data_IF_220807942572
#
_entry.id   IF_220807942572
#
_cell.length_a   1.000
_cell.length_b   1.000
_cell.length_c   1.000
_cell.angle_alpha   90.00
_cell.angle_beta   90.00
_cell.angle_gamma   90.00
#
_symmetry.space_group_name_H-M   'P 1'
#
loop_
_entity.id
_entity.type
_entity.pdbx_description
1 polymer ?
#
# COMPACT_ATOMS: atom_id res chain seq x y z
N UNK A 1 78.25 -4.46 3.36
CA UNK A 1 77.08 -3.41 2.49
C UNK A 1 75.86 -4.82 2.59
N UNK A 2 74.36 -4.57 3.30
CA UNK A 2 73.25 -5.18 3.61
C UNK A 2 72.83 -4.68 2.92
N UNK A 3 71.60 -4.82 2.13
CA UNK A 3 70.73 -3.81 1.31
C UNK A 3 69.48 -4.36 2.08
N UNK A 4 68.63 -3.28 2.11
CA UNK A 4 67.11 -4.08 2.98
C UNK A 4 66.33 -3.72 1.58
N UNK A 5 64.79 -4.44 1.22
CA UNK A 5 64.30 -4.58 0.77
C UNK A 5 63.19 -4.26 1.37
N UNK A 6 62.54 -3.18 1.18
CA UNK A 6 61.03 -2.37 2.00
C UNK A 6 60.39 -3.04 0.93
N UNK A 7 59.48 -4.03 0.89
CA UNK A 7 58.39 -4.09 0.24
C UNK A 7 57.14 -3.46 0.80
N UNK A 8 56.54 -2.26 0.05
CA UNK A 8 55.63 -1.63 0.25
C UNK A 8 53.91 -2.31 -0.25
N UNK A 9 53.67 -3.17 0.72
CA UNK A 9 52.48 -3.68 0.48
C UNK A 9 50.92 -3.05 -0.02
N UNK A 10 51.12 -2.89 -1.23
CA UNK A 10 49.33 -1.71 -1.65
C UNK A 10 48.54 -2.33 -0.84
N UNK A 11 48.06 -1.90 0.25
CA UNK A 11 46.56 -2.91 1.33
C UNK A 11 45.28 -2.20 0.13
N UNK A 12 45.01 -2.11 -0.93
CA UNK A 12 44.17 -1.83 -2.03
C UNK A 12 42.88 -1.98 -0.74
N UNK A 13 42.28 -1.17 -0.07
CA UNK A 13 40.69 -1.53 0.34
C UNK A 13 39.94 -1.50 -0.80
N UNK A 14 39.25 -2.26 -0.75
CA UNK A 14 38.26 -2.47 -1.58
C UNK A 14 36.96 -2.13 -0.89
N UNK A 15 36.51 -0.93 -0.77
CA UNK A 15 35.32 -0.45 -0.30
C UNK A 15 33.79 -1.23 -0.85
N UNK A 16 33.91 -2.45 -0.06
CA UNK A 16 33.00 -2.88 -0.40
C UNK A 16 31.66 -1.97 0.48
N UNK A 17 30.70 -1.67 -0.51
CA UNK A 17 29.69 -1.08 -0.20
C UNK A 17 29.23 -2.00 0.34
N UNK A 18 28.84 -1.55 1.81
CA UNK A 18 27.87 -2.45 2.93
C UNK A 18 26.22 -1.80 2.07
N UNK A 19 26.08 -3.23 1.53
CA UNK A 19 24.22 -3.09 1.31
C UNK A 19 23.24 -2.66 2.29
N UNK A 20 23.05 -1.92 2.45
CA UNK A 20 21.46 -1.40 3.63
C UNK A 20 21.12 -2.68 3.77
N UNK A 21 21.10 -3.40 4.69
CA UNK A 21 20.26 -4.37 4.75
C UNK A 21 18.69 -3.56 5.15
N UNK A 22 18.11 -2.11 4.84
CA UNK A 22 17.00 -1.95 5.38
C UNK A 22 16.47 -1.60 3.85
N UNK A 23 17.60 -1.99 2.88
CA UNK A 23 16.69 -1.35 1.00
C UNK A 23 16.74 -2.26 0.22
N UNK A 24 15.76 -2.88 0.11
CA UNK A 24 15.68 -3.75 -0.94
C UNK A 24 15.19 -3.17 -2.23
N UNK A 25 15.98 -3.32 -3.24
CA UNK A 25 16.19 -2.81 -5.20
C UNK A 25 16.60 -3.50 -5.61
N UNK A 26 15.31 -3.16 -7.07
CA UNK A 26 15.33 -3.61 -7.85
C UNK A 26 15.91 -3.33 -9.27
N UNK A 27 16.94 -2.76 -9.82
CA UNK A 27 17.98 -2.24 -10.76
C UNK A 27 16.99 -2.60 -12.35
N UNK A 28 16.66 -3.82 -12.45
CA UNK A 28 16.12 -4.20 -13.65
C UNK A 28 14.87 -4.80 -13.14
N UNK A 29 13.25 -4.01 -13.69
CA UNK A 29 12.38 -4.48 -13.66
C UNK A 29 11.86 -5.20 -14.99
N UNK A 30 11.93 -6.89 -15.24
CA UNK A 30 11.08 -7.90 -15.96
C UNK A 30 9.57 -7.91 -15.51
N UNK A 31 8.93 -7.50 -16.51
CA UNK A 31 7.23 -7.75 -16.14
C UNK A 31 7.06 -9.51 -16.70
N UNK A 32 7.71 -10.22 -17.31
CA UNK A 32 7.16 -11.48 -17.23
C UNK A 32 7.60 -12.60 -15.91
N UNK A 33 9.01 -12.27 -15.21
CA UNK A 33 8.88 -12.32 -13.93
C UNK A 33 8.90 -11.95 -13.12
N UNK A 34 7.65 -10.63 -12.48
CA UNK A 34 7.92 -9.66 -11.56
C UNK A 34 6.64 -10.33 -10.60
N UNK A 35 7.28 -10.56 -8.95
CA UNK A 35 5.78 -10.97 -8.19
C UNK A 35 5.91 -10.07 -7.22
N UNK A 36 6.00 -8.75 -7.64
CA UNK A 36 5.46 -7.08 -6.48
C UNK A 36 5.77 -7.61 -5.21
N UNK A 37 6.15 -6.82 -4.34
CA UNK A 37 6.08 -6.09 -2.91
C UNK A 37 4.73 -5.75 -2.38
N UNK A 38 4.98 -6.06 -0.99
CA UNK A 38 3.70 -5.44 -0.21
C UNK A 38 3.76 -4.20 0.32
N UNK A 39 3.28 -3.00 0.27
CA UNK A 39 3.15 -1.90 0.80
C UNK A 39 2.08 -1.87 1.43
N UNK A 40 1.70 -2.29 2.73
CA UNK A 40 0.98 -2.37 3.68
C UNK A 40 0.62 -1.53 5.34
N UNK A 41 -0.48 -1.67 6.34
CA UNK A 41 -0.06 -1.28 7.29
C UNK A 41 -1.12 -1.81 8.28
N UNK A 42 -1.30 -3.06 7.85
CA UNK A 42 -2.10 -3.90 8.47
C UNK A 42 -3.32 -4.07 8.62
N UNK A 43 -4.10 -3.11 8.05
CA UNK A 43 -5.59 -3.06 7.64
C UNK A 43 -5.78 -2.99 5.97
N UNK A 44 -4.77 -2.14 5.06
CA UNK A 44 -4.64 -2.49 3.61
C UNK A 44 -3.53 -2.72 3.34
N UNK A 45 -3.58 -3.37 2.08
CA UNK A 45 -2.14 -3.99 1.58
C UNK A 45 -2.28 -3.58 0.03
N UNK A 46 -1.15 -3.32 -0.55
CA UNK A 46 -1.05 -3.22 -1.94
C UNK A 46 -0.16 -3.77 -2.30
N UNK A 47 -0.08 -4.60 -3.72
CA UNK A 47 1.26 -5.03 -4.17
C UNK A 47 1.44 -4.22 -5.60
N UNK A 48 2.74 -4.02 -5.57
CA UNK A 48 3.18 -3.22 -6.50
C UNK A 48 2.93 -4.09 -7.79
N UNK A 49 3.72 -3.40 -8.75
CA UNK A 49 3.65 -3.27 -10.28
C UNK A 49 4.45 -3.33 -10.99
N UNK A 50 4.96 -4.18 -11.79
CA UNK A 50 6.09 -3.95 -13.20
C UNK A 50 5.93 -2.65 -14.42
N UNK A 51 5.02 -2.53 -13.87
CA UNK A 51 4.43 -0.92 -14.62
C UNK A 51 4.22 0.05 -13.94
N UNK A 52 5.26 1.23 -14.04
CA UNK A 52 4.98 2.97 -13.65
C UNK A 52 4.12 3.07 -12.83
N UNK A 53 3.79 3.74 -11.95
CA UNK A 53 2.92 4.40 -11.16
C UNK A 53 1.54 3.93 -11.02
N UNK A 54 1.72 1.84 -11.52
CA UNK A 54 0.70 1.45 -10.91
C UNK A 54 0.51 0.54 -9.74
N UNK A 55 -0.25 0.03 -9.28
CA UNK A 55 -0.47 -0.83 -8.34
C UNK A 55 -1.49 -2.06 -8.72
N UNK A 56 -0.77 -3.37 -8.55
CA UNK A 56 -1.35 -4.57 -9.37
C UNK A 56 -2.79 -5.14 -8.46
N UNK A 57 -3.06 -4.68 -7.42
CA UNK A 57 -3.68 -5.08 -6.81
C UNK A 57 -3.89 -4.37 -5.12
N UNK A 58 -5.33 -4.37 -4.56
CA UNK A 58 -5.43 -3.74 -2.99
C UNK A 58 -6.68 -4.04 -2.53
N UNK A 59 -6.09 -4.49 -1.24
CA UNK A 59 -6.86 -5.74 -0.38
C UNK A 59 -7.07 -4.73 1.01
N UNK A 60 -8.27 -4.86 1.62
CA UNK A 60 -8.85 -4.87 2.73
C UNK A 60 -8.92 -5.64 3.56
N UNK A 61 -8.08 -6.00 4.67
CA UNK A 61 -8.09 -6.50 6.02
C UNK A 61 -9.55 -7.18 5.86
N UNK A 62 -10.52 -8.32 6.53
CA UNK A 62 -11.39 -8.73 6.65
C UNK A 62 -12.90 -8.30 5.87
N UNK A 63 -12.40 -8.15 4.58
CA UNK A 63 -13.52 -8.02 3.65
C UNK A 63 -13.32 -9.38 2.94
N UNK A 64 -14.48 -9.92 3.25
CA UNK A 64 -15.01 -11.21 2.45
C UNK A 64 -16.01 -11.12 1.94
N UNK A 65 -16.41 -12.04 0.75
CA UNK A 65 -17.76 -12.03 -0.01
C UNK A 65 -17.67 -13.42 -1.21
N UNK A 66 -19.03 -13.88 -1.58
CA UNK A 66 -18.79 -14.52 -2.79
C UNK A 66 -18.25 -13.79 -4.24
N UNK A 67 -17.27 -14.41 -4.93
CA UNK A 67 -17.19 -14.03 -5.66
C UNK A 67 -17.48 -14.82 -7.06
N UNK A 68 -16.88 -15.05 -8.16
CA UNK A 68 -17.33 -16.08 -9.70
C UNK A 68 -17.76 -17.30 -8.84
N UNK A 69 -16.99 -17.71 -8.05
CA UNK A 69 -17.11 -19.03 -6.88
C UNK A 69 -18.16 -18.85 -6.31
N UNK A 70 -18.69 -20.18 -5.86
CA UNK A 70 -19.60 -20.19 -4.71
C UNK A 70 -18.95 -20.37 -3.10
N UNK A 71 -17.26 -20.01 -3.15
CA UNK A 71 -16.81 -19.88 -2.19
C UNK A 71 -16.65 -18.34 -1.18
N UNK A 72 -16.45 -17.99 -0.19
CA UNK A 72 -16.23 -16.48 0.59
C UNK A 72 -15.00 -16.52 0.22
N UNK A 73 -14.89 -15.40 -0.25
CA UNK A 73 -13.20 -15.14 -0.90
C UNK A 73 -12.67 -13.53 0.03
N UNK A 74 -11.62 -13.32 -0.09
CA UNK A 74 -11.35 -11.90 0.24
C UNK A 74 -11.10 -11.19 -1.63
N UNK A 75 -11.30 -9.98 -1.34
CA UNK A 75 -11.99 -9.58 -2.67
C UNK A 75 -10.68 -8.29 -3.07
N UNK A 76 -10.16 -8.22 -4.05
CA UNK A 76 -9.59 -7.38 -5.03
C UNK A 76 -10.71 -5.70 -4.89
N UNK A 77 -10.32 -4.87 -4.47
CA UNK A 77 -10.57 -3.75 -4.29
C UNK A 77 -10.13 -2.46 -5.32
N UNK A 78 -11.33 -1.63 -5.42
CA UNK A 78 -10.92 -0.11 -6.06
C UNK A 78 -9.49 0.44 -5.73
N UNK A 79 -8.88 0.65 -6.75
CA UNK A 79 -7.52 1.20 -6.12
C UNK A 79 -7.54 2.25 -6.21
N UNK A 80 -7.43 3.31 -5.11
CA UNK A 80 -7.69 4.79 -4.33
C UNK A 80 -6.69 5.29 -5.24
N UNK A 81 -5.22 5.07 -5.64
CA UNK A 81 -3.60 5.39 -5.61
C UNK A 81 -3.84 5.08 -7.48
N UNK A 82 -4.73 4.94 -8.21
CA UNK A 82 -4.68 4.80 -9.67
C UNK A 82 -4.53 6.24 -9.99
N UNK A 83 -3.62 6.56 -10.54
CA UNK A 83 -2.78 7.52 -11.49
C UNK A 83 -2.29 7.49 -12.73
N UNK A 84 -2.92 8.23 -13.84
CA UNK A 84 -2.71 8.07 -14.88
C UNK A 84 -1.47 9.79 -15.52
N UNK A 85 -0.67 9.22 -15.74
CA UNK A 85 0.24 10.46 -16.28
C UNK A 85 0.38 10.92 -17.83
N UNK A 86 0.38 11.97 -18.00
CA UNK A 86 1.10 12.37 -19.51
C UNK A 86 1.87 13.69 -19.17
N UNK A 87 3.11 13.40 -20.10
CA UNK A 87 3.75 14.89 -20.44
C UNK A 87 3.80 14.95 -21.74
N UNK A 88 3.40 16.24 -21.89
CA UNK A 88 2.77 16.99 -23.59
C UNK A 88 2.09 15.84 -24.33
N UNK A 89 1.31 15.41 -23.75
CA UNK A 89 -0.07 14.61 -23.82
C UNK A 89 0.52 13.32 -24.72
N UNK A 90 1.71 12.97 -24.30
CA UNK A 90 2.32 11.61 -24.67
C UNK A 90 2.31 10.81 -23.16
N UNK A 91 1.32 9.59 -22.98
CA UNK A 91 1.11 8.85 -21.93
C UNK A 91 2.74 8.35 -21.40
N UNK A 92 2.82 8.43 -19.93
CA UNK A 92 3.49 7.41 -19.19
C UNK A 92 3.69 5.97 -18.99
N UNK A 93 4.29 5.37 -19.71
CA UNK A 93 3.87 3.54 -19.78
C UNK A 93 5.44 2.81 -19.67
N UNK A 94 5.26 2.06 -19.81
CA UNK A 94 7.08 0.50 -19.88
C UNK A 94 7.40 1.40 -21.30
N UNK A 95 6.49 1.92 -22.27
CA UNK A 95 7.85 1.52 -23.63
C UNK A 95 7.95 3.10 -23.96
N UNK A 96 7.53 4.08 -22.83
CA UNK A 96 7.81 5.87 -23.07
C UNK A 96 9.20 5.97 -21.89
N UNK A 97 9.10 5.23 -20.93
CA UNK A 97 10.26 5.14 -19.96
C UNK A 97 11.62 4.43 -20.12
N UNK A 98 12.97 4.93 -19.66
CA UNK A 98 14.16 4.14 -19.53
C UNK A 98 14.29 4.49 -17.80
N UNK A 99 15.55 3.30 -17.80
CA UNK A 99 16.16 3.17 -16.39
C UNK A 99 15.18 3.54 -15.32
N UNK A 100 14.58 2.59 -15.38
CA UNK A 100 12.71 2.58 -14.12
C UNK A 100 13.80 1.27 -13.30
N UNK A 101 14.18 1.64 -11.93
CA UNK A 101 14.08 1.26 -11.09
C UNK A 101 12.77 1.23 -10.02
N UNK A 102 12.55 0.64 -9.08
CA UNK A 102 12.26 0.01 -7.85
C UNK A 102 12.92 -0.18 -6.23
N UNK A 103 12.55 0.29 -5.43
CA UNK A 103 13.27 0.73 -4.13
C UNK A 103 12.07 -0.10 -3.27
N UNK A 104 12.27 -0.89 -2.08
CA UNK A 104 11.37 -0.73 -0.51
C UNK A 104 12.16 -0.57 0.50
N UNK A 105 11.96 0.88 1.08
CA UNK A 105 12.27 1.25 2.44
C UNK A 105 11.72 0.38 3.80
N UNK A 106 12.41 -0.70 4.53
CA UNK A 106 11.93 -1.40 4.74
C UNK A 106 11.57 -0.74 6.15
N UNK A 107 12.44 0.09 6.62
CA UNK A 107 12.11 0.93 8.17
C UNK A 107 10.89 1.51 8.22
N UNK A 108 10.02 2.21 6.69
CA UNK A 108 8.61 3.07 6.66
C UNK A 108 7.68 2.22 5.68
N UNK A 109 8.02 1.01 5.27
CA UNK A 109 7.19 0.46 4.14
C UNK A 109 6.82 1.36 3.29
N UNK A 110 8.00 2.51 2.66
CA UNK A 110 7.43 3.49 1.67
C UNK A 110 8.33 2.60 0.51
N UNK A 111 7.46 2.06 -0.96
CA UNK A 111 7.85 1.97 -1.91
C UNK A 111 7.86 2.86 -3.16
N UNK A 112 9.16 3.00 -3.50
CA UNK A 112 9.39 4.21 -4.86
C UNK A 112 9.82 3.35 -6.16
N UNK A 113 9.62 4.25 -6.83
CA UNK A 113 9.41 3.61 -8.30
C UNK A 113 10.72 4.94 -8.66
N UNK A 114 11.53 4.74 -9.42
CA UNK A 114 12.60 5.94 -10.28
C UNK A 114 12.71 5.87 -11.42
N UNK A 115 12.06 6.46 -12.61
CA UNK A 115 12.65 7.00 -13.97
C UNK A 115 12.44 7.89 -14.92
N UNK A 116 12.86 8.21 -16.04
CA UNK A 116 13.58 8.64 -16.99
C UNK A 116 11.99 8.85 -17.96
N UNK A 117 11.66 9.86 -18.36
CA UNK A 117 10.58 9.82 -19.77
C UNK A 117 10.89 10.30 -20.48
N UNK A 118 11.91 9.62 -21.21
CA UNK A 118 12.19 10.13 -22.98
C UNK A 118 13.72 10.99 -22.37
N UNK A 119 13.47 12.25 -23.18
CA UNK A 119 14.36 13.42 -23.17
C UNK A 119 13.67 14.37 -22.06
N UNK A 120 12.22 14.67 -21.84
CA UNK A 120 11.37 15.15 -21.26
C UNK A 120 11.45 15.58 -19.81
N UNK A 121 11.89 14.41 -19.02
CA UNK A 121 11.46 14.01 -17.14
C UNK A 121 11.98 13.35 -16.34
N UNK A 122 12.51 13.77 -15.55
CA UNK A 122 12.84 12.45 -14.42
C UNK A 122 11.44 12.68 -13.65
N UNK A 123 11.21 11.22 -13.11
CA UNK A 123 10.07 11.25 -12.25
C UNK A 123 10.47 9.93 -11.06
N UNK A 124 10.11 10.57 -9.98
CA UNK A 124 10.05 9.34 -8.48
C UNK A 124 8.56 10.03 -8.25
N UNK A 125 8.61 8.48 -7.88
CA UNK A 125 7.34 7.82 -7.10
C UNK A 125 7.00 7.64 -5.66
N UNK A 126 6.35 7.27 -4.58
CA UNK A 126 6.65 6.86 -3.44
C UNK A 126 5.01 6.19 -3.03
N UNK A 127 4.90 4.99 -2.91
CA UNK A 127 3.32 4.87 -2.24
C UNK A 127 4.08 4.31 -1.11
N UNK A 128 2.93 4.84 -0.06
CA UNK A 128 2.43 4.36 1.49
C UNK A 128 1.58 4.05 1.70
N UNK A 129 1.07 2.89 2.64
CA UNK A 129 -0.02 2.64 3.10
C UNK A 129 0.49 3.29 4.66
N UNK A 130 -0.91 3.95 5.19
CA UNK A 130 -0.31 5.15 6.43
C UNK A 130 -0.52 4.10 7.83
N UNK A 131 0.38 3.90 8.51
CA UNK A 131 0.15 2.95 9.09
C UNK A 131 -0.56 3.99 10.85
N UNK A 132 -0.59 4.92 10.84
CA UNK A 132 -1.89 5.83 11.78
C UNK A 132 -3.00 6.04 11.13
N UNK A 133 -2.83 6.10 10.20
CA UNK A 133 -4.23 6.34 9.18
C UNK A 133 -4.70 4.76 8.74
N UNK A 134 -5.04 3.24 9.36
CA UNK A 134 -5.26 2.63 8.80
C UNK A 134 -6.30 2.25 7.16
N UNK A 135 -6.91 3.49 7.21
CA UNK A 135 -7.59 3.32 6.00
C UNK A 135 -7.29 4.34 4.87
N UNK A 136 -5.85 4.75 4.91
CA UNK A 136 -5.06 5.63 4.42
C UNK A 136 -4.50 5.39 3.82
N UNK A 137 -4.24 5.67 2.59
CA UNK A 137 -3.16 5.67 1.94
C UNK A 137 -2.45 6.93 0.81
N UNK A 138 -1.10 7.20 0.92
CA UNK A 138 -0.83 8.30 0.40
C UNK A 138 0.29 7.87 -1.03
N UNK A 139 0.19 8.89 -2.44
CA UNK A 139 1.15 8.48 -3.40
C UNK A 139 1.80 9.78 -3.58
N UNK A 140 3.15 10.05 -3.00
CA UNK A 140 3.82 11.02 -3.56
C UNK A 140 4.16 10.91 -4.90
N UNK A 141 4.58 12.16 -5.52
CA UNK A 141 5.20 12.59 -7.09
C UNK A 141 5.68 13.61 -6.79
N UNK A 142 6.89 13.73 -7.22
CA UNK A 142 8.07 14.22 -7.35
C UNK A 142 8.56 14.15 -9.18
N UNK A 143 8.68 15.56 -10.32
CA UNK A 143 9.17 15.33 -11.30
C UNK A 143 10.26 16.43 -11.83
N UNK A 144 11.23 16.44 -11.97
CA UNK A 144 12.43 17.23 -12.87
C UNK A 144 12.11 17.41 -14.08
N UNK A 145 11.78 18.53 -14.28
CA UNK A 145 11.52 18.92 -16.13
C UNK A 145 13.12 19.13 -16.53
N UNK A 146 13.30 18.19 -17.89
CA UNK A 146 14.36 18.71 -18.50
C UNK A 146 14.37 19.81 -19.39
N UNK A 147 13.70 20.04 -19.97
CA UNK A 147 13.00 20.95 -20.81
C UNK A 147 11.43 21.64 -20.12
N UNK A 148 11.48 22.79 -20.74
CA UNK A 148 9.45 23.11 -20.43
C UNK A 148 8.97 22.22 -21.09
N UNK A 149 7.77 21.73 -19.78
CA UNK A 149 6.66 20.93 -20.72
C UNK A 149 5.54 20.97 -19.61
N UNK A 150 4.23 20.23 -20.78
CA UNK A 150 2.87 20.76 -19.44
C UNK A 150 2.75 18.85 -18.89
N UNK A 151 2.32 18.89 -17.86
CA UNK A 151 2.13 18.07 -17.70
C UNK A 151 0.76 17.80 -17.21
N UNK A 152 -0.11 16.43 -17.66
CA UNK A 152 -1.57 15.90 -16.82
C UNK A 152 -1.06 14.73 -16.17
N UNK A 153 -2.12 15.28 -15.23
CA UNK A 153 -2.10 14.42 -13.93
C UNK A 153 -3.59 14.07 -13.44
N UNK A 154 -3.60 12.32 -13.74
CA UNK A 154 -5.03 12.25 -13.87
C UNK A 154 -5.07 10.88 -12.70
N UNK A 155 -6.23 11.42 -11.19
CA UNK A 155 -6.42 10.35 -10.64
C UNK A 155 -8.13 9.50 -10.97
N UNK A 156 -8.02 8.21 -11.31
CA UNK A 156 -9.07 7.43 -11.52
C UNK A 156 -9.25 6.29 -10.90
N UNK A 157 -11.01 6.43 -10.49
CA UNK A 157 -11.46 5.56 -9.39
C UNK A 157 -12.00 4.64 -10.72
N UNK A 158 -12.47 3.28 -10.85
CA UNK A 158 -12.46 2.26 -11.82
C UNK A 158 -12.89 1.22 -10.51
N UNK A 159 -14.20 1.05 -10.92
CA UNK A 159 -15.11 -0.28 -9.98
C UNK A 159 -14.92 -1.32 -10.80
N UNK A 160 -14.20 -2.38 -10.21
CA UNK A 160 -13.71 -3.71 -10.36
C UNK A 160 -14.70 -4.54 -11.19
N UNK A 161 -14.49 -5.39 -11.76
CA UNK A 161 -15.70 -5.94 -12.45
C UNK A 161 -16.14 -7.28 -11.28
N UNK A 162 -17.24 -7.58 -11.41
CA UNK A 162 -18.35 -7.91 -10.80
C UNK A 162 -18.62 -7.67 -9.46
N UNK A 163 -18.62 -6.33 -8.84
CA UNK A 163 -19.09 -5.37 -7.88
C UNK A 163 -20.53 -4.54 -8.53
N UNK A 164 -20.80 -4.62 -7.77
CA UNK A 164 -22.64 -4.05 -8.48
C UNK A 164 -22.78 -2.26 -7.64
N UNK A 165 -23.67 -1.84 -8.75
CA UNK A 165 -24.17 -0.60 -8.36
C UNK A 165 -23.39 0.60 -7.89
N UNK A 166 -22.63 0.76 -9.22
CA UNK A 166 -21.42 1.96 -8.47
C UNK A 166 -22.05 2.92 -8.44
N UNK A 167 -21.70 3.95 -7.41
CA UNK A 167 -21.90 5.47 -7.15
C UNK A 167 -20.96 6.33 -7.46
N UNK A 168 -20.83 7.27 -8.27
CA UNK A 168 -20.08 8.05 -8.42
C UNK A 168 -19.99 9.70 -8.25
N UNK A 169 -19.47 10.20 -6.74
CA UNK A 169 -19.62 11.34 -7.03
C UNK A 169 -18.18 12.11 -6.83
N UNK A 170 -18.61 13.28 -7.05
CA UNK A 170 -17.43 14.81 -7.09
C UNK A 170 -17.71 15.36 -6.04
N UNK A 171 -17.50 15.68 -5.10
CA UNK A 171 -17.88 16.76 -3.89
C UNK A 171 -16.99 17.49 -3.43
N UNK A 172 -16.89 19.04 -3.43
CA UNK A 172 -16.36 20.27 -3.04
C UNK A 172 -16.69 20.65 -1.42
N UNK A 173 -15.70 20.40 -0.81
CA UNK A 173 -15.58 20.55 0.75
C UNK A 173 -14.90 22.19 0.90
N UNK A 174 -15.41 22.76 1.75
CA UNK A 174 -15.09 24.42 1.39
C UNK A 174 -14.96 24.77 3.55
N UNK A 175 -14.17 23.96 4.03
CA UNK A 175 -13.93 24.35 5.50
C UNK A 175 -13.12 25.87 5.28
N UNK A 176 -13.10 26.73 6.34
CA UNK A 176 -12.12 27.27 6.90
C UNK A 176 -10.92 27.40 6.12
N UNK A 177 -10.58 28.56 5.12
CA UNK A 177 -9.05 28.36 4.63
C UNK A 177 -8.47 27.02 3.72
N UNK A 178 -9.45 26.52 3.00
CA UNK A 178 -9.05 25.38 2.18
C UNK A 178 -10.32 25.29 1.19
N UNK A 179 -10.06 24.45 -0.03
CA UNK A 179 -10.44 24.27 -0.94
C UNK A 179 -10.58 22.84 -1.66
N UNK A 180 -11.47 21.97 -0.58
CA UNK A 180 -11.38 20.27 -0.95
C UNK A 180 -11.75 19.34 -2.21
N UNK A 181 -11.92 19.58 -3.23
CA UNK A 181 -12.28 18.72 -4.06
C UNK A 181 -12.07 17.23 -3.73
N UNK A 182 -13.10 17.00 -3.60
CA UNK A 182 -12.88 15.15 -3.54
C UNK A 182 -13.80 13.97 -4.75
N UNK A 183 -13.03 12.80 -5.04
CA UNK A 183 -13.44 11.87 -6.22
C UNK A 183 -14.04 10.86 -5.02
N UNK A 184 -14.68 10.45 -4.95
CA UNK A 184 -15.40 9.39 -4.16
C UNK A 184 -16.36 8.42 -4.85
N UNK A 185 -16.38 6.99 -4.91
CA UNK A 185 -16.68 5.96 -5.47
C UNK A 185 -17.37 4.94 -4.54
N UNK A 186 -18.71 4.25 -4.34
CA UNK A 186 -19.11 3.64 -3.55
C UNK A 186 -19.61 2.86 -4.72
N UNK A 187 -19.56 0.93 -4.05
CA UNK A 187 -20.15 0.23 -4.87
C UNK A 187 -20.27 -0.99 -4.14
N UNK A 188 -20.76 -1.93 -4.59
CA UNK A 188 -21.36 -3.51 -3.11
C UNK A 188 -20.05 -4.45 -4.08
N UNK A 189 -19.87 -5.21 -3.33
CA UNK A 189 -19.35 -6.65 -3.56
C UNK A 189 -20.56 -7.38 -4.36
N UNK A 190 -19.48 -8.56 -4.83
CA UNK A 190 -20.27 -8.93 -6.15
C UNK A 190 -21.73 -9.48 -5.74
N UNK A 191 -21.59 -10.34 -4.83
CA UNK A 191 -23.00 -11.19 -4.10
C UNK A 191 -23.78 -9.72 -3.24
N UNK A 192 -23.10 -8.72 -2.87
CA UNK A 192 -23.96 -7.43 -2.65
C UNK A 192 -23.56 -7.60 -0.64
N UNK A 193 -23.01 -8.44 -0.04
CA UNK A 193 -23.04 -8.61 1.69
C UNK A 193 -22.23 -6.97 2.29
N UNK A 194 -21.72 -6.92 1.40
CA UNK A 194 -20.87 -5.34 1.81
C UNK A 194 -20.85 -4.50 0.77
N UNK A 195 -20.71 -3.11 1.47
CA UNK A 195 -20.54 -1.89 0.60
C UNK A 195 -18.95 -1.57 0.59
N UNK A 196 -18.34 -0.86 -0.27
CA UNK A 196 -16.78 -0.63 -0.34
C UNK A 196 -17.26 0.88 -0.42
N UNK A 197 -16.40 2.32 -0.08
CA UNK A 197 -16.09 3.39 -0.75
C UNK A 197 -15.01 3.97 -0.55
N UNK A 198 -14.58 4.63 -1.20
CA UNK A 198 -13.05 5.47 -1.39
C UNK A 198 -13.66 6.90 -2.00
N UNK A 199 -12.52 7.40 -1.24
CA UNK A 199 -12.28 8.82 -0.99
C UNK A 199 -11.06 9.97 -1.72
N UNK A 200 -10.82 10.37 -2.56
CA UNK A 200 -9.63 10.39 -2.74
C UNK A 200 -9.33 12.53 -3.08
N UNK A 201 -8.27 12.75 -2.56
CA UNK A 201 -7.72 14.54 -3.46
C UNK A 201 -6.60 14.60 -3.09
N UNK A 202 -5.90 15.15 -4.46
CA UNK A 202 -4.79 15.77 -4.43
C UNK A 202 -4.48 17.10 -3.33
N UNK A 203 -3.27 16.59 -2.71
CA UNK A 203 -2.54 17.49 -2.22
C UNK A 203 -1.05 18.28 -2.67
N UNK A 204 -1.58 19.98 -3.27
CA UNK A 204 -0.02 20.28 -3.45
C UNK A 204 0.38 20.50 -2.33
N UNK A 205 1.63 21.05 -2.49
CA UNK A 205 2.82 21.99 -1.41
C UNK A 205 2.44 23.65 -1.85
N UNK A 206 2.24 24.16 -0.83
CA UNK A 206 2.17 25.24 -1.24
C UNK A 206 3.38 26.31 -1.69
N UNK A 207 4.03 26.13 -1.84
CA UNK A 207 5.66 26.46 -2.11
C UNK A 207 5.81 26.49 -3.28
N UNK A 208 4.89 26.00 -4.20
CA UNK A 208 4.34 26.25 -5.54
C UNK A 208 3.80 26.89 -6.10
N UNK A 209 3.18 28.02 -5.37
CA UNK A 209 2.33 28.57 -5.64
C UNK A 209 0.72 28.37 -5.34
N UNK A 210 -0.21 28.25 -6.39
CA UNK A 210 -1.71 28.18 -6.12
C UNK A 210 -2.10 26.70 -6.71
N UNK A 211 -2.65 26.09 -5.89
CA UNK A 211 -3.56 24.72 -6.89
C UNK A 211 -3.67 25.11 -8.01
N UNK A 212 -3.39 24.05 -8.49
CA UNK A 212 -4.02 24.05 -10.17
C UNK A 212 -5.50 23.76 -10.18
N UNK A 213 -6.44 23.97 -11.25
CA UNK A 213 -7.82 23.66 -11.10
C UNK A 213 -8.02 22.33 -11.04
N UNK A 214 -8.87 21.64 -10.34
CA UNK A 214 -9.19 20.43 -10.35
C UNK A 214 -10.61 20.50 -11.39
N UNK A 215 -10.39 18.85 -12.27
CA UNK A 215 -11.27 18.97 -12.84
C UNK A 215 -11.95 17.52 -13.22
N UNK A 216 -13.79 17.55 -13.05
CA UNK A 216 -14.14 15.93 -12.90
C UNK A 216 -14.48 15.39 -14.78
N UNK A 217 -14.71 14.23 -14.59
CA UNK A 217 -15.15 13.74 -15.70
C UNK A 217 -15.67 12.47 -15.61
N UNK A 218 -16.79 12.01 -16.01
CA UNK A 218 -17.64 10.82 -16.14
C UNK A 218 -17.06 10.65 -17.35
N UNK A 219 -16.15 9.40 -16.98
CA UNK A 219 -15.49 8.01 -18.13
C UNK A 219 -16.84 7.51 -18.80
N UNK A 220 -17.48 6.55 -17.43
CA UNK A 220 -18.65 5.60 -18.06
C UNK A 220 -19.45 5.34 -16.76
N UNK A 221 -20.02 4.30 -16.63
CA UNK A 221 -20.78 4.24 -15.46
C UNK A 221 -19.64 3.63 -14.54
N UNK A 222 -19.17 2.26 -14.85
CA UNK A 222 -17.96 1.94 -13.46
C UNK A 222 -16.55 3.02 -13.33
N UNK A 223 -16.66 4.16 -14.00
CA UNK A 223 -15.38 5.00 -13.86
C UNK A 223 -15.46 6.23 -14.16
N UNK A 224 -15.00 7.08 -13.19
CA UNK A 224 -14.39 8.83 -13.15
C UNK A 224 -12.94 8.58 -12.88
N UNK A 225 -13.23 10.22 -12.88
CA UNK A 225 -12.13 10.96 -12.45
C UNK A 225 -11.69 12.32 -12.16
N UNK A 226 -10.54 12.52 -11.52
CA UNK A 226 -10.36 14.01 -11.59
C UNK A 226 -9.09 14.58 -11.93
N UNK A 227 -8.71 15.37 -12.70
CA UNK A 227 -7.53 15.56 -13.29
C UNK A 227 -7.44 16.91 -12.96
N UNK A 228 -6.08 17.04 -13.19
CA UNK A 228 -5.39 18.87 -13.33
C UNK A 228 -4.14 18.72 -14.82
N UNK A 229 -4.23 20.04 -15.05
CA UNK A 229 -2.89 20.21 -15.87
C UNK A 229 -1.90 21.37 -15.37
N UNK A 230 -0.60 20.96 -15.32
CA UNK A 230 0.29 22.18 -15.28
C UNK A 230 1.43 22.33 -16.09
N UNK A 231 1.92 23.32 -15.49
CA UNK A 231 2.92 23.88 -17.16
C UNK A 231 4.22 23.98 -16.00
N UNK A 232 5.48 23.48 -16.16
CA UNK A 232 6.84 22.88 -15.42
C UNK A 232 8.09 23.22 -16.18
N UNK A 233 8.85 24.64 -15.51
CA UNK A 233 9.66 24.65 -16.34
C UNK A 233 10.87 23.69 -16.35
N UNK A 234 11.93 23.88 -16.77
CA UNK A 234 13.35 23.06 -17.00
C UNK A 234 14.04 23.48 -15.91
N UNK A 235 14.35 22.12 -15.36
CA UNK A 235 15.09 22.00 -13.99
C UNK A 235 14.48 22.79 -12.64
N UNK A 236 13.43 23.18 -12.93
CA UNK A 236 12.66 23.56 -11.46
C UNK A 236 11.43 21.63 -10.91
N UNK A 237 11.76 21.24 -10.07
CA UNK A 237 11.17 20.09 -9.58
C UNK A 237 10.04 20.87 -8.77
N UNK A 238 8.97 19.77 -9.18
CA UNK A 238 7.48 20.36 -8.82
C UNK A 238 7.16 18.58 -8.17
N UNK A 239 6.12 18.99 -6.73
CA UNK A 239 6.02 17.81 -6.31
C UNK A 239 4.52 18.10 -6.22
N UNK A 240 3.49 17.04 -5.52
CA UNK A 240 2.40 16.75 -5.04
C UNK A 240 2.16 15.24 -5.04
N UNK A 241 0.87 14.93 -3.97
CA UNK A 241 0.51 14.14 -3.63
C UNK A 241 -1.09 13.45 -4.06
N UNK A 242 -1.13 12.04 -3.91
CA UNK A 242 -2.68 11.72 -3.86
C UNK A 242 -2.62 10.77 -2.44
N UNK A 243 -3.32 11.41 -2.28
CA UNK A 243 -4.60 10.82 -0.63
C UNK A 243 -5.76 9.93 -1.34
N UNK A 244 -5.15 8.55 -1.09
CA UNK A 244 -6.49 7.35 -1.09
C UNK A 244 -7.12 6.76 -0.19
N UNK A 245 -8.32 7.27 0.32
CA UNK A 245 -8.90 5.96 1.79
C UNK A 245 -9.88 5.14 1.08
N UNK A 246 -10.04 4.00 1.79
CA UNK A 246 -10.70 3.09 1.40
C UNK A 246 -11.21 2.29 2.53
N UNK A 247 -12.53 2.04 2.56
CA UNK A 247 -13.45 1.67 3.92
C UNK A 247 -14.46 0.43 3.31
N UNK A 248 -14.81 0.09 3.98
CA UNK A 248 -15.83 -1.38 3.62
C UNK A 248 -17.18 -1.33 5.05
N UNK A 249 -18.10 -1.78 4.60
CA UNK A 249 -19.22 -1.19 5.46
C UNK A 249 -19.07 -2.69 6.82
N UNK A 250 -17.59 -3.34 6.82
CA UNK A 250 -17.49 -4.28 7.53
C UNK A 250 -16.97 -3.56 8.29
N UNK A 251 -15.87 -1.90 8.40
CA UNK A 251 -15.64 -1.16 9.45
C UNK A 251 -16.44 0.00 9.84
N UNK A 252 -17.21 0.47 8.99
CA UNK A 252 -17.76 1.34 9.38
C UNK A 252 -19.62 1.16 8.86
N UNK A 253 -20.48 1.79 9.67
CA UNK A 253 -21.75 1.62 9.17
C UNK A 253 -22.33 2.50 8.00
N UNK A 254 -21.50 3.37 7.95
CA UNK A 254 -21.23 4.56 7.00
C UNK A 254 -20.32 4.90 6.37
N UNK A 255 -19.88 3.87 5.11
CA UNK A 255 -19.00 4.03 4.55
C UNK A 255 -18.40 4.72 3.40
N UNK A 256 -19.45 5.44 2.93
CA UNK A 256 -19.36 6.68 2.43
C UNK A 256 -18.89 7.93 3.04
N UNK A 257 -19.84 8.22 3.42
CA UNK A 257 -19.43 9.58 4.53
C UNK A 257 -17.85 8.82 5.49
N UNK A 258 -17.66 8.23 6.39
CA UNK A 258 -16.26 8.06 6.45
C UNK A 258 -15.35 8.11 5.91
N UNK A 259 -15.23 7.22 4.31
CA UNK A 259 -14.33 7.96 3.25
C UNK A 259 -14.00 9.13 2.70
N UNK A 260 -14.88 9.96 2.92
CA UNK A 260 -15.27 11.72 2.73
C UNK A 260 -14.51 12.07 3.79
N UNK A 261 -14.48 11.77 4.85
CA UNK A 261 -14.14 12.61 6.65
C UNK A 261 -12.69 11.99 6.77
N UNK A 262 -12.20 10.98 6.12
CA UNK A 262 -10.81 10.51 6.57
C UNK A 262 -9.98 11.03 5.58
N UNK A 263 -10.52 11.27 4.27
CA UNK A 263 -10.00 12.20 3.50
C UNK A 263 -9.53 13.11 3.51
N UNK A 264 -10.50 14.13 3.91
CA UNK A 264 -10.73 15.47 4.53
C UNK A 264 -9.84 15.18 5.35
N UNK A 265 -9.90 14.54 6.81
CA UNK A 265 -8.68 14.80 7.74
C UNK A 265 -7.46 14.81 7.14
N UNK A 266 -6.59 13.62 6.04
CA UNK A 266 -5.78 13.81 6.28
C UNK A 266 -5.22 14.94 4.91
N UNK A 267 -6.11 15.18 4.23
CA UNK A 267 -5.45 16.90 3.70
C UNK A 267 -5.91 17.59 4.71
N UNK A 268 -6.33 17.60 5.67
CA UNK A 268 -5.69 19.30 6.46
C UNK A 268 -4.67 18.66 7.28
N UNK A 269 -4.27 17.43 7.70
CA UNK A 269 -3.17 17.68 8.08
C UNK A 269 -1.66 17.93 7.27
N UNK A 270 -1.79 17.79 6.52
CA UNK A 270 -1.21 18.06 5.01
C UNK A 270 -0.02 16.88 5.02
N UNK A 271 1.26 16.89 4.20
CA UNK A 271 2.05 15.91 3.89
C UNK A 271 3.24 15.62 4.75
N UNK A 272 3.64 16.91 5.54
CA UNK A 272 4.60 16.58 6.28
C UNK A 272 4.08 15.83 7.73
N UNK A 273 3.01 16.01 8.14
CA UNK A 273 2.17 15.34 9.36
C UNK A 273 1.56 13.97 9.33
N UNK A 274 1.32 13.82 7.72
CA UNK A 274 1.17 12.30 7.95
C UNK A 274 1.79 11.30 7.57
N UNK A 275 3.44 12.07 7.01
CA UNK A 275 4.90 10.82 7.52
C UNK A 275 5.01 10.94 8.56
N UNK A 276 5.40 12.10 8.83
CA UNK A 276 5.87 12.23 10.42
C UNK A 276 5.19 10.54 11.45
N UNK A 277 3.49 11.03 11.10
CA UNK A 277 3.21 10.23 12.03
C UNK A 277 3.41 8.92 11.58
N UNK A 278 3.30 8.38 10.29
CA UNK A 278 3.40 7.37 9.51
C UNK A 278 4.66 6.94 10.18
N UNK A 279 6.03 7.61 10.05
CA UNK A 279 6.82 7.01 10.18
C UNK A 279 7.47 6.69 11.47
N UNK A 280 7.03 7.36 12.97
CA UNK A 280 6.62 7.27 14.27
C UNK A 280 5.88 5.64 14.53
N UNK A 281 4.90 5.28 13.98
CA UNK A 281 4.06 4.22 14.22
C UNK A 281 5.56 2.97 13.37
N UNK A 282 5.66 3.16 12.52
CA UNK A 282 6.90 2.15 11.86
C UNK A 282 7.88 2.12 12.89
N UNK A 283 8.72 3.00 13.66
CA UNK A 283 9.58 3.05 14.13
C UNK A 283 9.30 2.62 15.20
N UNK A 284 8.22 2.82 15.98
CA UNK A 284 7.69 1.91 17.33
C UNK A 284 7.55 0.37 17.43
N UNK A 285 7.58 -0.29 15.89
CA UNK A 285 7.26 -1.57 16.05
C UNK A 285 8.83 -2.13 15.62
N UNK A 286 9.73 -1.20 14.90
CA UNK A 286 11.00 -1.88 15.14
C UNK A 286 11.50 -1.42 16.18
N UNK A 287 11.10 -0.80 17.16
CA UNK A 287 12.05 -1.31 19.07
C UNK A 287 12.02 -2.65 19.10
N UNK A 288 11.37 -3.42 18.78
CA UNK A 288 11.58 -4.83 18.67
C UNK A 288 11.68 -5.53 17.65
N UNK A 289 13.11 -5.63 17.93
CA UNK A 289 13.98 -6.13 15.99
C UNK A 289 14.90 -7.18 16.38
N UNK A 290 15.30 -8.08 15.57
CA UNK A 290 16.44 -9.05 15.34
C UNK A 290 17.21 -8.85 14.69
N UNK A 291 18.56 -8.82 15.12
CA UNK A 291 19.48 -8.23 14.73
C UNK A 291 20.68 -9.56 14.62
N UNK A 292 21.50 -9.75 13.24
CA UNK A 292 22.67 -11.03 12.99
C UNK A 292 23.56 -9.96 13.09
N UNK A 293 24.73 -10.53 13.83
CA UNK A 293 25.82 -10.16 13.91
C UNK A 293 26.98 -10.09 12.65
N UNK A 294 27.56 -9.74 11.84
CA UNK A 294 28.55 -9.86 10.95
C UNK A 294 27.82 -10.40 9.58
N UNK A 295 26.44 -10.96 9.71
CA UNK A 295 26.31 -11.03 7.99
C UNK A 295 25.22 -9.87 8.14
N UNK A 296 25.23 -9.00 6.73
CA UNK A 296 24.87 -8.05 6.28
C UNK A 296 23.29 -8.30 5.48
N UNK A 297 23.38 -10.04 4.75
CA UNK A 297 22.68 -10.31 3.82
C UNK A 297 21.85 -10.98 4.80
N UNK A 298 21.71 -11.68 6.06
CA UNK A 298 21.24 -12.04 6.78
C UNK A 298 19.97 -11.66 7.27
N UNK A 299 20.65 -10.21 8.09
CA UNK A 299 20.31 -9.17 8.37
C UNK A 299 19.29 -8.16 7.63
N UNK A 300 19.66 -8.71 6.45
CA UNK A 300 18.51 -8.12 5.48
C UNK A 300 16.77 -9.12 4.94
N UNK A 301 17.50 -10.24 4.78
CA UNK A 301 16.42 -11.40 5.14
C UNK A 301 15.46 -11.36 6.69
N UNK A 302 16.16 -11.35 7.21
CA UNK A 302 15.27 -11.07 9.00
C UNK A 302 14.45 -9.37 8.57
N UNK A 303 14.83 -8.75 8.42
CA UNK A 303 14.22 -7.42 8.13
C UNK A 303 12.81 -7.49 6.81
N UNK A 304 13.44 -7.93 5.88
CA UNK A 304 12.31 -7.92 4.64
C UNK A 304 11.00 -9.13 5.34
N UNK A 305 11.34 -10.14 5.78
CA UNK A 305 10.26 -11.26 6.26
C UNK A 305 9.61 -10.49 7.87
N UNK A 306 10.76 -9.75 8.64
CA UNK A 306 9.44 -8.95 9.55
C UNK A 306 8.33 -8.08 8.67
N UNK A 307 9.04 -7.22 8.03
CA UNK A 307 8.40 -6.22 7.30
C UNK A 307 7.31 -6.57 6.36
N UNK A 308 7.19 -7.63 5.68
CA UNK A 308 6.12 -8.47 5.50
C UNK A 308 5.18 -9.23 6.38
N UNK A 309 5.56 -9.35 7.39
CA UNK A 309 4.82 -9.97 8.74
C UNK A 309 4.05 -8.19 9.42
N UNK A 310 4.52 -7.55 9.78
CA UNK A 310 4.16 -6.08 10.04
C UNK A 310 3.30 -5.15 9.18
N UNK A 311 3.84 -5.38 7.86
CA UNK A 311 2.85 -5.02 6.57
C UNK A 311 1.46 -5.47 6.92
N UNK A 312 1.33 -7.00 7.38
CA UNK A 312 -0.16 -7.23 7.40
C UNK A 312 -0.89 -7.83 8.51
N UNK A 313 -0.55 -7.07 9.97
CA UNK A 313 -0.84 -7.37 11.07
C UNK A 313 -0.86 -5.74 11.46
N UNK A 314 -2.22 -6.25 12.66
CA UNK A 314 -2.10 -4.74 13.23
C UNK A 314 -2.47 -5.24 14.60
N UNK A 315 -2.42 -4.05 15.58
CA UNK A 315 -3.00 -4.01 17.07
C UNK A 315 -4.44 -3.40 16.60
N UNK A 316 -5.05 -3.10 15.48
CA UNK A 316 -6.04 -1.97 15.97
C UNK A 316 -7.56 -3.18 15.69
N UNK A 317 -7.37 -3.91 15.42
CA UNK A 317 -8.23 -5.22 14.87
C UNK A 317 -7.98 -6.63 15.05
N UNK A 318 -9.05 -7.41 14.84
CA UNK A 318 -9.36 -8.96 15.67
C UNK A 318 -9.02 -9.69 14.02
N UNK A 319 -8.92 -8.78 12.55
CA UNK A 319 -8.50 -9.99 11.76
C UNK A 319 -7.44 -10.97 11.62
N UNK A 320 -7.34 -11.88 11.14
CA UNK A 320 -6.09 -12.53 10.76
C UNK A 320 -5.46 -12.61 9.41
N UNK A 321 -4.74 -13.43 9.35
CA UNK A 321 -3.70 -13.41 8.36
C UNK A 321 -3.80 -14.70 7.61
N UNK A 322 -3.88 -14.65 6.37
CA UNK A 322 -4.25 -15.67 5.01
C UNK A 322 -2.45 -15.97 4.92
N UNK A 323 -1.87 -17.11 4.46
CA UNK A 323 -0.75 -17.09 4.24
C UNK A 323 -0.09 -16.32 3.10
N UNK A 324 -0.32 -15.30 2.50
CA UNK A 324 -0.21 -14.61 1.78
C UNK A 324 -0.42 -13.05 2.43
N UNK A 325 -0.83 -12.79 3.41
CA UNK A 325 -1.09 -11.21 4.42
C UNK A 325 -2.24 -10.77 3.17
N UNK A 326 -1.82 -9.21 3.20
CA UNK A 326 -2.23 -8.27 2.62
C UNK A 326 -1.77 -8.33 1.08
N UNK A 327 -0.83 -9.57 0.69
CA UNK A 327 -0.32 -9.18 -1.01
C UNK A 327 -1.15 -9.73 -1.80
N UNK A 328 -1.82 -10.88 -1.46
CA UNK A 328 -2.18 -11.51 -2.48
C UNK A 328 -4.20 -12.06 -1.92
N UNK A 329 -4.37 -12.54 -3.14
CA UNK A 329 -6.00 -13.56 -2.66
C UNK A 329 -5.61 -15.13 -2.71
N UNK A 330 -4.37 -15.17 -2.97
CA UNK A 330 -4.24 -16.76 -3.03
C UNK A 330 -4.51 -17.53 -2.13
N UNK A 331 -5.30 -18.97 -2.10
CA UNK A 331 -5.94 -19.44 -1.02
C UNK A 331 -7.50 -18.75 -0.34
N UNK A 332 -8.21 -17.97 -1.76
CA UNK A 332 -9.02 -17.36 -1.37
C UNK A 332 -9.19 -16.17 -0.33
N UNK A 333 -7.65 -15.82 0.29
CA UNK A 333 -7.27 -14.85 1.37
C UNK A 333 -7.74 -15.84 2.44
N UNK A 334 -8.18 -17.15 2.81
CA UNK A 334 -8.57 -17.44 3.54
C UNK A 334 -7.58 -17.46 4.91
N UNK A 335 -8.14 -17.98 6.18
CA UNK A 335 -6.85 -17.94 7.43
C UNK A 335 -6.52 -19.45 7.37
N UNK A 336 -5.39 -19.75 7.60
CA UNK A 336 -5.42 -21.50 7.93
C UNK A 336 -4.82 -21.31 9.44
N UNK A 337 -4.44 -22.58 9.67
CA UNK A 337 -3.28 -22.98 11.19
C UNK A 337 -1.84 -22.45 11.13
N UNK A 338 -1.59 -22.48 10.15
CA UNK A 338 -0.59 -21.68 9.43
C UNK A 338 0.04 -20.24 10.42
N UNK A 339 -1.19 -19.70 10.55
CA UNK A 339 -1.17 -18.10 11.32
C UNK A 339 -0.48 -18.16 12.32
N UNK A 340 -1.19 -19.30 13.44
CA UNK A 340 -0.66 -19.81 14.31
C UNK A 340 0.53 -20.59 15.03
N UNK A 341 0.84 -21.18 13.80
CA UNK A 341 1.92 -22.15 13.95
C UNK A 341 3.49 -21.11 13.87
N UNK A 342 3.55 -20.18 12.50
CA UNK A 342 4.43 -19.84 11.95
C UNK A 342 4.45 -18.16 11.82
N UNK A 343 3.32 -17.79 11.81
CA UNK A 343 3.15 -15.95 12.05
C UNK A 343 2.84 -15.46 13.50
N UNK A 344 2.12 -16.08 14.31
CA UNK A 344 1.99 -16.08 15.29
C UNK A 344 3.43 -16.37 16.65
N UNK A 345 4.10 -17.05 16.43
CA UNK A 345 5.46 -17.10 17.64
C UNK A 345 6.32 -15.93 17.46
N UNK A 346 6.81 -15.36 16.30
CA UNK A 346 7.61 -13.93 16.03
C UNK A 346 7.30 -13.01 16.62
N UNK A 347 5.47 -12.92 16.42
CA UNK A 347 4.78 -11.90 17.17
C UNK A 347 4.66 -12.03 18.48
N UNK A 348 4.34 -13.20 18.88
CA UNK A 348 4.29 -13.00 20.63
C UNK A 348 5.66 -12.57 21.40
N UNK A 349 6.43 -12.81 20.77
CA UNK A 349 7.93 -12.51 21.38
C UNK A 349 8.04 -10.76 21.15
N UNK A 350 8.03 -10.60 20.34
CA UNK A 350 8.52 -9.08 19.33
C UNK A 350 7.27 -7.89 20.20
N UNK A 351 5.86 -8.44 19.47
CA UNK A 351 4.54 -7.60 19.46
C UNK A 351 3.54 -8.58 20.48
N UNK A 352 3.43 -8.56 21.33
CA UNK A 352 2.27 -9.52 22.35
C UNK A 352 0.62 -8.77 22.14
N UNK A 353 0.86 -7.45 22.29
CA UNK A 353 -0.45 -6.87 21.58
C UNK A 353 -1.21 -7.30 20.39
N UNK A 354 -0.54 -7.29 19.59
CA UNK A 354 -0.66 -8.02 18.14
C UNK A 354 -0.42 -9.57 17.78
N UNK A 355 0.10 -10.18 18.49
CA UNK A 355 -0.19 -11.55 18.45
C UNK A 355 -1.84 -11.79 19.53
N UNK A 356 -1.59 -11.36 20.37
CA UNK A 356 -3.22 -11.19 20.88
C UNK A 356 -4.69 -11.40 20.51
N UNK A 357 -4.04 -10.20 19.09
CA UNK A 357 -5.66 -9.59 17.83
C UNK A 357 -5.28 -11.01 17.05
N UNK A 358 -4.66 -11.72 17.03
CA UNK A 358 -4.69 -12.75 16.25
C UNK A 358 -5.30 -13.75 16.70
N UNK A 359 -5.17 -13.93 18.82
CA UNK A 359 -5.70 -15.15 18.97
C UNK A 359 -7.16 -14.84 19.31
N UNK A 360 -7.86 -12.94 19.20
CA UNK A 360 -8.83 -12.68 19.07
C UNK A 360 -10.28 -13.38 17.87
N UNK A 361 -9.01 -13.26 16.76
CA UNK A 361 -9.90 -14.05 15.68
C UNK A 361 -10.41 -15.27 15.87
N UNK A 362 -9.64 -16.20 16.60
CA UNK A 362 -9.58 -17.60 16.81
C UNK A 362 -11.47 -17.45 17.74
N UNK A 363 -10.87 -16.95 19.12
CA UNK A 363 -11.74 -16.67 19.94
C UNK A 363 -12.98 -16.30 20.05
N UNK A 364 -13.51 -14.95 19.30
CA UNK A 364 -14.40 -14.44 18.50
C UNK A 364 -15.50 -15.82 17.59
N UNK A 365 -14.69 -16.71 17.48
CA UNK A 365 -15.00 -17.60 16.55
C UNK A 365 -15.24 -19.31 16.86
N UNK A 366 -15.07 -18.73 18.67
CA UNK A 366 -14.99 -20.53 19.71
C UNK A 366 -16.41 -20.64 19.32
N UNK A 367 -17.57 -20.36 19.40
CA UNK A 367 -19.10 -20.98 19.54
C UNK A 367 -18.94 -21.69 18.21
N UNK A 368 -18.67 -20.98 16.98
CA UNK A 368 -18.74 -22.09 15.52
C UNK A 368 -17.80 -22.76 15.58
N UNK A 369 -16.55 -23.21 16.36
CA UNK A 369 -16.09 -24.30 16.36
C UNK A 369 -16.86 -25.42 17.10
N UNK A 370 -17.30 -24.92 18.05
CA UNK A 370 -18.02 -26.20 19.27
C UNK A 370 -19.00 -26.80 18.37
N UNK A 371 -19.69 -25.92 17.97
CA UNK A 371 -20.95 -26.71 16.66
C UNK A 371 -20.28 -27.10 15.70
N UNK A 372 -18.92 -26.94 15.03
CA UNK A 372 -18.24 -27.74 13.96
C UNK A 372 -18.39 -29.20 14.98
N UNK A 373 -17.53 -29.03 16.00
CA UNK A 373 -17.07 -30.22 16.69
C UNK A 373 -18.25 -31.44 17.07
N UNK A 374 -19.47 -30.28 17.50
CA UNK A 374 -20.96 -31.60 17.84
C UNK A 374 -21.12 -31.67 16.38
N UNK A 375 -21.25 -31.31 15.29
CA UNK A 375 -21.86 -31.90 13.97
C UNK A 375 -20.59 -32.90 13.69
N UNK A 376 -19.76 -33.49 13.91
CA UNK A 376 -18.68 -34.55 14.05
C UNK A 376 -18.62 -35.22 15.16
N UNK A 377 -19.47 -35.19 16.15
CA UNK A 377 -19.94 -36.14 17.08
C UNK A 377 -18.40 -35.89 18.49
N UNK A 378 -18.04 -34.85 18.17
CA UNK A 378 -17.18 -34.71 19.34
C UNK A 378 -17.66 -33.24 20.31
N UNK A 379 -17.13 -33.80 21.57
CA UNK A 379 -16.66 -32.79 22.62
C UNK A 379 -15.92 -31.70 22.05
N UNK A 380 -15.76 -30.64 22.78
CA UNK A 380 -14.88 -29.40 22.85
C UNK A 380 -15.23 -28.30 21.37
N UNK A 381 -14.32 -28.00 20.95
CA UNK A 381 -14.51 -26.87 20.04
C UNK A 381 -13.48 -27.68 18.61
N UNK A 382 -13.86 -28.02 17.73
CA UNK A 382 -12.72 -28.11 16.39
C UNK A 382 -12.92 -27.10 15.27
N UNK A 383 -11.93 -26.12 15.46
CA UNK A 383 -11.60 -25.13 14.30
C UNK A 383 -11.45 -25.40 12.82
N UNK A 384 -12.17 -25.17 12.13
CA UNK A 384 -12.03 -25.46 10.63
C UNK A 384 -10.38 -25.73 10.19
N UNK A 385 -9.91 -26.43 9.29
CA UNK A 385 -8.88 -26.25 8.45
C UNK A 385 -8.69 -24.68 7.73
N UNK A 386 -9.50 -24.26 7.14
CA UNK A 386 -9.34 -22.62 6.98
C UNK A 386 -10.64 -22.17 7.36
N UNK A 387 -10.89 -20.74 7.25
CA UNK A 387 -11.80 -20.16 7.56
C UNK A 387 -11.95 -18.35 7.03
N UNK A 388 -12.50 -18.14 6.79
CA UNK A 388 -12.83 -16.73 6.06
C UNK A 388 -13.78 -15.70 7.12
N UNK A 389 -14.89 -15.08 6.69
CA UNK A 389 -15.37 -13.53 8.06
C UNK A 389 -16.11 -14.80 8.73
N UNK A 390 -16.84 -15.63 8.94
CA UNK A 390 -17.51 -16.55 9.77
C UNK A 390 -16.87 -17.35 10.33
N UNK A 391 -15.76 -17.60 9.98
CA UNK A 391 -15.01 -18.70 11.04
C UNK A 391 -15.85 -20.29 10.16
#
# INVERSE_FOLDING_TARGET
MKQFFFIIGFICCASLNAQDPWLLKAETINPANYYGVTIGNGMIGMRSSAVPLQIDQVIIAGLYDYGKSRVVSAMPNINPLQLRMAIDYEDINTHSVSDFTQELELRNGAFSGHFNFKDKAKVTYTYYALRHLPHTLLLDISITPLRDITLLAENVLTTPDGFRNPQNYFNEINPPHAHIPLLTTVAQTPAGNAKVAVSNAFLFDKKYGNAPQILHEMRDYNSHLMQFTHKLKAGETYSFSLIGNLISSQHSADPYNQAERLCTYAFLQGHEALLEGHNKQWKKLWESNIEIEGDAQANQDIHNMLYHLYASVSELHSFSLSPYGLSHTGYMGHIFWDTEMWMYPPLLLLHPEIAKNLLNYRFERLERAKHNAALHGYQGAMFPWESAASG
#
